data_IF_170564076561
#
_entry.id   IF_170564076561
#
_cell.length_a   1.000
_cell.length_b   1.000
_cell.length_c   1.000
_cell.angle_alpha   90.00
_cell.angle_beta   90.00
_cell.angle_gamma   90.00
#
_symmetry.space_group_name_H-M   'P 1'
#
loop_
_entity.id
_entity.type
_entity.pdbx_description
1 polymer ?
#
# COMPACT_ATOMS: atom_id res chain seq x y z
N UNK A 1 21.49 20.05 -29.95
CA UNK A 1 21.11 19.97 -28.46
C UNK A 1 20.76 18.63 -27.74
N UNK A 2 21.39 17.62 -27.44
CA UNK A 2 21.15 16.54 -26.81
C UNK A 2 20.44 17.07 -25.07
N UNK A 3 19.18 16.92 -24.59
CA UNK A 3 19.41 17.64 -23.09
C UNK A 3 20.13 16.71 -22.04
N UNK A 4 20.69 17.37 -21.14
CA UNK A 4 21.52 16.72 -20.23
C UNK A 4 20.59 16.21 -19.42
N UNK A 5 20.86 15.23 -18.48
CA UNK A 5 19.64 14.80 -17.69
C UNK A 5 19.78 15.35 -16.46
N UNK A 6 19.15 15.97 -15.88
CA UNK A 6 18.68 16.86 -14.56
C UNK A 6 19.38 15.77 -13.59
N UNK A 7 20.29 16.52 -13.13
CA UNK A 7 20.77 15.31 -11.59
C UNK A 7 19.32 15.90 -10.57
N UNK A 8 19.12 14.58 -9.97
CA UNK A 8 17.65 15.22 -8.50
C UNK A 8 18.75 16.12 -7.77
N UNK A 9 17.64 16.72 -6.98
CA UNK A 9 17.99 17.93 -5.92
C UNK A 9 18.74 16.97 -4.59
N UNK A 10 19.01 17.49 -4.22
CA UNK A 10 19.54 16.93 -2.42
C UNK A 10 18.39 16.87 -1.42
N UNK A 11 16.99 17.33 -1.94
CA UNK A 11 15.58 17.78 -1.49
C UNK A 11 14.90 15.78 -2.06
N UNK A 12 14.54 15.84 -3.00
CA UNK A 12 14.10 14.91 -4.14
C UNK A 12 15.00 13.71 -3.49
N UNK A 13 16.54 13.58 -3.46
CA UNK A 13 17.43 12.56 -2.98
C UNK A 13 16.99 11.70 -1.22
N UNK A 14 16.40 13.12 -0.74
CA UNK A 14 16.13 13.25 0.66
C UNK A 14 14.61 12.22 0.88
N UNK A 15 13.49 12.81 -0.06
CA UNK A 15 12.50 12.18 0.07
C UNK A 15 12.27 10.65 -0.69
N UNK A 16 13.06 10.84 -1.73
CA UNK A 16 13.21 9.22 -2.23
C UNK A 16 13.82 8.53 -1.54
N UNK A 17 14.92 8.48 -0.31
CA UNK A 17 15.05 7.68 0.81
C UNK A 17 14.22 7.43 1.73
N UNK A 18 13.68 8.43 2.18
CA UNK A 18 12.46 8.18 3.41
C UNK A 18 11.31 7.06 2.73
N UNK A 19 10.90 7.68 1.62
CA UNK A 19 9.90 6.95 0.78
C UNK A 19 10.95 5.25 0.71
N UNK A 20 11.99 5.07 0.33
CA UNK A 20 12.46 4.18 0.61
C UNK A 20 12.57 3.01 1.19
N UNK A 21 12.53 4.37 2.92
CA UNK A 21 12.68 3.38 4.24
C UNK A 21 11.54 3.07 4.65
N UNK A 22 10.26 4.25 4.22
CA UNK A 22 9.13 3.75 4.59
C UNK A 22 8.51 2.26 3.26
N UNK A 23 9.22 1.95 2.36
CA UNK A 23 8.43 1.31 1.93
C UNK A 23 9.87 -0.13 1.32
N UNK A 24 10.75 0.00 1.95
CA UNK A 24 11.49 -0.47 2.42
C UNK A 24 11.08 -2.04 3.17
N UNK A 25 11.59 -3.19 1.63
CA UNK A 25 10.97 -5.01 1.62
C UNK A 25 11.79 -5.62 3.08
N UNK A 26 12.73 -5.29 3.43
CA UNK A 26 13.36 -6.44 4.81
C UNK A 26 12.57 -6.93 5.59
N UNK A 27 10.85 -6.56 5.85
CA UNK A 27 10.44 -7.65 5.88
C UNK A 27 9.10 -7.79 5.25
N UNK A 28 9.54 -8.71 4.08
CA UNK A 28 8.42 -9.36 3.39
C UNK A 28 7.31 -10.54 4.10
N UNK A 29 6.97 -10.41 4.89
CA UNK A 29 6.74 -11.22 5.96
C UNK A 29 5.04 -10.87 5.83
N UNK A 30 4.67 -10.96 4.70
CA UNK A 30 3.12 -11.16 4.20
C UNK A 30 1.97 -10.27 5.05
N UNK A 31 2.71 -9.14 5.39
CA UNK A 31 1.75 -8.06 6.47
C UNK A 31 0.79 -7.29 5.46
N UNK A 32 -0.82 -7.70 5.91
CA UNK A 32 -2.13 -6.73 5.70
C UNK A 32 -2.45 -8.13 4.87
N UNK A 33 -1.65 -9.45 4.66
CA UNK A 33 -1.70 -10.80 4.13
C UNK A 33 -1.83 -11.94 4.46
N UNK A 34 -1.79 -12.02 5.82
CA UNK A 34 -1.26 -12.86 6.97
C UNK A 34 -3.19 -14.05 6.54
N UNK A 35 -2.96 -15.00 7.13
CA UNK A 35 -3.55 -16.28 6.76
C UNK A 35 -4.66 -16.86 7.77
N UNK A 36 -5.45 -15.25 8.16
CA UNK A 36 -6.64 -15.38 9.01
C UNK A 36 -7.73 -14.16 8.55
N UNK A 37 -8.87 -14.98 9.42
CA UNK A 37 -10.09 -14.32 9.05
C UNK A 37 -10.07 -12.79 9.73
N UNK A 38 -10.31 -12.03 8.97
CA UNK A 38 -10.79 -10.30 9.50
C UNK A 38 -11.88 -10.34 9.63
N UNK A 39 -11.99 -9.46 10.70
CA UNK A 39 -13.32 -8.45 11.12
C UNK A 39 -13.08 -6.68 11.04
N UNK A 40 -13.94 -6.80 9.72
CA UNK A 40 -13.32 -5.04 9.61
C UNK A 40 -14.39 -4.48 10.75
N UNK A 41 -13.13 -3.67 11.78
CA UNK A 41 -13.73 -2.43 12.23
C UNK A 41 -14.18 -1.34 11.47
N UNK A 42 -15.15 -0.62 12.20
CA UNK A 42 -15.53 0.79 11.50
C UNK A 42 -14.48 1.73 11.10
N UNK A 43 -13.31 1.60 12.05
CA UNK A 43 -12.01 2.47 11.76
C UNK A 43 -11.04 1.95 10.40
N UNK A 44 -11.34 0.96 9.80
CA UNK A 44 -10.75 0.49 9.11
C UNK A 44 -11.36 1.31 7.36
N UNK A 45 -10.93 1.89 6.99
CA UNK A 45 -11.68 3.09 5.96
C UNK A 45 -11.74 1.85 4.31
N UNK A 46 -10.46 1.82 4.18
CA UNK A 46 -10.33 0.95 2.81
C UNK A 46 -10.26 -0.38 3.06
N UNK A 47 -10.98 -0.95 1.91
CA UNK A 47 -10.84 -2.53 1.27
C UNK A 47 -9.94 -2.87 0.64
N UNK A 48 -9.45 -4.47 -0.13
CA UNK A 48 -9.24 -5.12 -0.78
C UNK A 48 -9.79 -4.64 -1.97
N UNK A 49 -9.03 -4.52 -2.82
CA UNK A 49 -9.55 -4.12 -3.98
C UNK A 49 -9.47 -2.25 -4.35
N UNK A 50 -9.52 -1.52 -3.31
CA UNK A 50 -9.88 -0.59 -3.78
C UNK A 50 -8.41 0.63 -4.18
N UNK A 51 -8.44 1.13 -5.11
CA UNK A 51 -7.21 1.99 -5.71
C UNK A 51 -7.01 3.61 -4.52
N UNK A 52 -5.98 3.62 -4.68
CA UNK A 52 -5.60 4.50 -3.60
C UNK A 52 -4.48 5.33 -3.69
N UNK A 53 -4.37 6.41 -3.58
CA UNK A 53 -2.95 7.31 -3.46
C UNK A 53 -2.34 7.97 -2.47
N UNK A 54 -1.45 8.17 -1.90
CA UNK A 54 -0.12 8.21 -0.96
C UNK A 54 -0.26 9.44 -1.30
N UNK A 55 -0.81 9.90 -0.32
CA UNK A 55 -1.01 11.36 -0.25
C UNK A 55 0.89 12.50 -0.70
N UNK A 56 1.55 12.17 0.39
CA UNK A 56 2.88 12.96 0.70
C UNK A 56 3.67 12.55 -0.86
N UNK A 57 3.88 11.44 -1.45
CA UNK A 57 4.75 10.86 -2.35
C UNK A 57 3.37 10.78 -4.42
N UNK A 58 2.29 11.43 -3.67
CA UNK A 58 1.51 10.89 -4.88
C UNK A 58 1.90 9.82 -5.99
N UNK A 59 1.82 8.61 -5.25
CA UNK A 59 1.70 7.27 -5.61
C UNK A 59 0.67 6.17 -5.63
N UNK A 60 0.21 5.96 -6.93
CA UNK A 60 -0.96 5.23 -6.83
C UNK A 60 -0.95 3.41 -6.51
N UNK A 61 -1.58 3.06 -5.92
CA UNK A 61 -1.65 1.65 -5.85
C UNK A 61 -3.11 1.01 -5.22
N UNK A 62 -2.88 -0.44 -5.43
CA UNK A 62 -4.00 -0.94 -5.39
C UNK A 62 -3.62 -2.08 -3.72
N UNK A 63 -4.90 -1.91 -2.71
CA UNK A 63 -4.88 -2.53 -1.65
C UNK A 63 -4.86 -3.92 -2.45
N UNK A 64 -4.74 -4.50 -1.78
CA UNK A 64 -4.32 -6.48 -1.80
C UNK A 64 -4.75 -7.07 -0.42
N UNK A 65 -4.53 -6.58 0.74
CA UNK A 65 -4.45 -6.86 2.11
C UNK A 65 -4.58 -5.52 3.20
N UNK A 66 -4.87 -5.73 4.45
CA UNK A 66 -5.24 -5.09 5.23
C UNK A 66 -4.91 -5.37 6.67
N UNK A 67 -4.26 -5.05 7.94
CA UNK A 67 -4.95 -5.32 9.04
C UNK A 67 -4.87 -4.04 9.67
N UNK A 68 -5.70 -4.29 11.14
CA UNK A 68 -6.20 -3.57 11.98
C UNK A 68 -5.35 -2.72 12.55
N UNK A 69 -4.00 -3.52 12.91
CA UNK A 69 -3.10 -2.59 13.63
C UNK A 69 -2.15 -2.75 12.73
N UNK A 70 -1.29 -1.89 12.82
CA UNK A 70 0.79 -2.49 12.14
C UNK A 70 0.62 -3.32 12.84
N UNK A 71 1.13 -4.75 11.79
CA UNK A 71 1.87 -5.78 12.27
C UNK A 71 3.37 -5.98 11.77
N UNK A 72 4.22 -4.70 11.84
CA UNK A 72 5.33 -4.61 11.26
C UNK A 72 5.86 -5.04 12.20
N UNK A 73 7.59 -5.40 12.14
CA UNK A 73 9.00 -5.66 13.17
C UNK A 73 8.44 -4.88 14.44
N UNK A 74 9.21 -5.21 15.34
CA UNK A 74 9.14 -4.49 16.85
C UNK A 74 9.74 -3.00 16.44
N UNK A 75 10.95 -3.18 16.00
CA UNK A 75 12.11 -2.22 15.67
C UNK A 75 11.35 -0.82 15.19
N UNK A 76 10.76 -1.36 13.60
CA UNK A 76 9.78 -0.79 12.91
C UNK A 76 8.47 0.03 13.26
N UNK A 77 8.08 -1.19 14.70
CA UNK A 77 6.82 -0.08 15.27
C UNK A 77 7.41 1.01 16.57
N UNK A 78 8.68 0.30 16.67
CA UNK A 78 9.28 1.34 18.38
C UNK A 78 9.54 2.48 17.37
N UNK A 79 10.35 2.62 15.97
CA UNK A 79 10.43 4.09 15.41
C UNK A 79 9.36 5.03 15.22
N UNK A 80 7.85 4.06 14.40
CA UNK A 80 6.99 4.66 14.27
C UNK A 80 6.29 5.23 15.38
N UNK A 81 6.31 4.62 16.52
CA UNK A 81 5.60 5.58 18.07
C UNK A 81 6.75 5.83 18.82
N UNK A 82 7.86 6.42 18.26
CA UNK A 82 8.57 7.50 18.58
C UNK A 82 8.11 8.59 17.77
N UNK A 83 8.08 8.73 16.46
CA UNK A 83 7.08 9.84 16.17
C UNK A 83 5.63 10.17 16.38
N UNK A 84 5.17 9.28 16.80
CA UNK A 84 3.70 9.20 16.96
C UNK A 84 3.20 7.74 17.58
N UNK A 85 2.99 7.57 18.69
CA UNK A 85 2.23 6.27 19.13
C UNK A 85 0.68 5.76 18.02
N UNK A 86 0.09 6.68 18.16
CA UNK A 86 -1.23 6.37 17.08
C UNK A 86 -0.72 6.13 15.23
N UNK A 87 0.42 6.10 14.89
CA UNK A 87 0.75 5.31 13.79
C UNK A 87 0.97 3.49 14.12
N UNK A 88 0.90 3.24 15.40
CA UNK A 88 1.23 1.70 15.79
C UNK A 88 -0.38 1.01 16.03
N UNK A 89 -1.27 1.87 16.13
CA UNK A 89 -2.41 1.28 16.53
C UNK A 89 -3.48 1.71 15.50
N UNK A 90 -3.58 2.39 13.98
CA UNK A 90 -4.37 2.72 13.07
C UNK A 90 -4.24 1.31 11.83
N UNK A 91 -5.06 1.21 11.50
CA UNK A 91 -4.56 0.11 10.55
C UNK A 91 -3.97 0.64 9.58
N UNK A 92 -3.14 -1.00 8.67
CA UNK A 92 -2.22 -0.60 7.65
C UNK A 92 -2.08 -1.81 6.76
N UNK A 93 -1.73 -1.07 5.33
CA UNK A 93 -2.51 -1.99 4.15
C UNK A 93 -1.70 -2.18 3.70
N UNK A 94 -1.55 -3.30 2.55
CA UNK A 94 -0.50 -3.76 1.80
C UNK A 94 -1.29 -3.22 0.21
N UNK A 95 -0.13 -2.31 -0.48
CA UNK A 95 -0.75 -2.14 -1.54
C UNK A 95 0.49 -2.45 -3.21
N UNK A 96 -0.20 -3.07 -3.73
CA UNK A 96 0.84 -3.04 -5.11
C UNK A 96 0.75 -1.57 -5.38
N UNK A 97 2.24 -1.07 -5.95
CA UNK A 97 2.56 0.24 -6.59
C UNK A 97 2.22 0.15 -8.20
N UNK A 98 1.68 0.99 -8.67
CA UNK A 98 1.62 0.84 -10.14
C UNK A 98 3.06 1.96 -10.95
N UNK A 99 3.11 0.88 -11.92
CA UNK A 99 4.78 1.20 -12.09
C UNK A 99 4.96 1.72 -13.43
N UNK A 100 3.92 2.67 -13.76
CA UNK A 100 3.67 4.16 -14.49
C UNK A 100 4.46 5.32 -13.25
N UNK A 101 4.25 5.05 -11.97
CA UNK A 101 4.29 5.93 -10.85
C UNK A 101 5.96 5.48 -10.29
N UNK A 102 6.21 4.00 -10.06
CA UNK A 102 7.44 3.59 -10.03
C UNK A 102 7.91 2.40 -10.81
N UNK A 103 8.84 2.36 -11.68
CA UNK A 103 9.41 1.86 -13.10
C UNK A 103 9.57 0.12 -12.49
N UNK A 104 9.93 0.36 -11.43
CA UNK A 104 10.19 -1.02 -10.64
C UNK A 104 9.36 -1.42 -9.96
N UNK A 105 8.87 -2.94 -9.83
CA UNK A 105 7.02 -3.27 -9.34
C UNK A 105 7.65 -3.67 -7.87
N UNK A 106 6.65 -2.95 -6.95
CA UNK A 106 6.58 -2.60 -5.87
C UNK A 106 5.97 -3.22 -5.03
N UNK A 107 5.96 -3.58 -3.92
CA UNK A 107 4.78 -3.94 -2.44
C UNK A 107 4.95 -2.99 -1.48
N UNK A 108 4.22 -2.25 -0.78
CA UNK A 108 4.27 -1.30 0.43
C UNK A 108 3.50 -1.74 1.68
N UNK A 109 3.55 -1.56 2.51
CA UNK A 109 2.78 -1.69 3.89
C UNK A 109 2.75 -0.24 4.34
N UNK A 110 1.48 0.53 4.30
CA UNK A 110 1.50 1.61 3.88
C UNK A 110 0.35 2.24 5.37
N UNK A 111 0.31 3.36 5.90
CA UNK A 111 -0.03 3.17 7.66
C UNK A 111 -1.72 4.48 6.54
N UNK A 112 -2.73 3.95 7.08
CA UNK A 112 -4.63 4.54 6.94
C UNK A 112 -4.36 6.15 6.49
N UNK A 113 -3.78 6.98 7.49
CA UNK A 113 -3.70 8.17 7.31
C UNK A 113 -2.80 8.93 6.08
N UNK A 114 -2.06 7.90 5.48
CA UNK A 114 -1.07 8.41 4.43
C UNK A 114 -2.34 7.96 3.06
N UNK A 115 -2.74 7.76 2.92
CA UNK A 115 -4.01 7.08 1.73
C UNK A 115 -5.42 7.86 1.44
N UNK A 116 -5.36 8.46 0.24
CA UNK A 116 -6.79 9.11 -0.03
C UNK A 116 -6.99 7.63 -1.20
N UNK A 117 -8.52 7.46 -1.37
CA UNK A 117 -9.22 6.95 -2.28
C UNK A 117 -8.83 7.92 -3.84
N UNK A 118 -8.65 6.76 -4.87
CA UNK A 118 -8.16 7.04 -5.83
C UNK A 118 -9.26 5.99 -7.24
N UNK A 119 -8.86 6.39 -8.36
CA UNK A 119 -9.07 5.83 -9.22
C UNK A 119 -8.79 5.50 -10.57
N UNK A 120 -9.30 4.30 -11.24
CA UNK A 120 -8.55 4.08 -12.48
C UNK A 120 -8.09 2.81 -12.18
N UNK A 121 -7.70 2.32 -13.37
CA UNK A 121 -6.50 0.82 -13.27
C UNK A 121 -5.18 0.87 -12.91
N UNK A 122 -4.66 0.12 -12.02
CA UNK A 122 -2.85 0.26 -11.70
C UNK A 122 -2.34 -0.54 -12.74
N UNK A 123 -1.01 -0.74 -12.79
CA UNK A 123 0.05 -1.38 -14.03
C UNK A 123 0.57 -1.98 -12.77
N UNK A 124 0.96 -3.28 -12.67
CA UNK A 124 1.40 -4.25 -11.56
C UNK A 124 1.65 -5.62 -11.81
N UNK A 125 2.85 -6.12 -12.51
CA UNK A 125 2.51 -7.49 -12.62
C UNK A 125 2.33 -8.91 -11.87
N UNK A 126 2.07 -8.47 -10.89
CA UNK A 126 1.04 -9.28 -9.67
C UNK A 126 -0.11 -8.85 -9.26
N UNK A 127 -0.85 -8.42 -10.28
CA UNK A 127 -2.33 -7.78 -9.92
C UNK A 127 -2.72 -9.01 -10.31
N UNK A 128 -3.08 -10.18 -11.48
CA UNK A 128 -4.05 -11.01 -11.81
C UNK A 128 -3.62 -11.93 -10.52
N UNK A 129 -2.59 -11.89 -9.65
CA UNK A 129 -2.53 -12.90 -8.49
C UNK A 129 -3.94 -12.78 -7.59
N UNK A 130 -4.40 -11.71 -7.40
CA UNK A 130 -5.22 -10.80 -6.20
C UNK A 130 -6.60 -10.69 -6.98
N UNK A 131 -6.54 -10.36 -8.12
CA UNK A 131 -7.80 -9.50 -8.68
C UNK A 131 -8.17 -10.09 -10.00
N UNK A 132 -9.54 -10.81 -10.17
CA UNK A 132 -9.94 -11.38 -11.61
C UNK A 132 -10.36 -10.14 -12.38
N UNK A 133 -10.04 -8.92 -12.03
CA UNK A 133 -10.63 -8.04 -13.00
C UNK A 133 -11.05 -6.49 -12.31
N UNK A 134 -11.71 -5.51 -12.99
CA UNK A 134 -11.29 -3.98 -12.50
C UNK A 134 -13.24 -3.95 -12.60
N UNK A 135 -14.22 -3.41 -12.02
CA UNK A 135 -15.46 -3.02 -12.07
C UNK A 135 -15.36 -1.16 -12.07
N UNK A 136 -15.50 -0.75 -13.48
CA UNK A 136 -15.83 0.12 -13.33
C UNK A 136 -16.47 1.32 -12.81
N UNK A 137 -17.95 0.69 -12.64
CA UNK A 137 -18.66 1.10 -12.25
C UNK A 137 -18.65 1.34 -10.99
N UNK A 138 -17.78 0.76 -9.91
CA UNK A 138 -17.49 0.62 -8.55
C UNK A 138 -15.90 1.45 -8.07
N UNK A 139 -15.12 1.67 -9.51
CA UNK A 139 -14.58 2.12 -9.33
C UNK A 139 -13.04 1.13 -8.51
N UNK A 140 -13.34 -0.11 -8.36
CA UNK A 140 -12.58 -1.26 -7.69
C UNK A 140 -11.76 -2.27 -8.55
N UNK A 141 -11.22 -2.93 -7.62
CA UNK A 141 -11.06 -4.08 -8.16
C UNK A 141 -11.79 -5.50 -7.56
N UNK A 142 -11.83 -6.70 -8.29
CA UNK A 142 -12.69 -7.98 -7.81
C UNK A 142 -11.50 -8.72 -7.18
N UNK A 143 -11.43 -8.49 -5.99
CA UNK A 143 -10.84 -9.66 -5.19
C UNK A 143 -11.58 -10.98 -5.73
N UNK A 144 -10.17 -12.14 -6.00
CA UNK A 144 -10.29 -13.60 -6.12
C UNK A 144 -11.09 -14.17 -5.11
N UNK A 145 -11.90 -15.16 -5.03
CA UNK A 145 -12.90 -15.77 -4.32
C UNK A 145 -12.02 -16.60 -3.11
N UNK A 146 -10.91 -17.07 -3.95
CA UNK A 146 -9.57 -17.38 -2.50
C UNK A 146 -9.90 -16.89 -1.74
N UNK A 147 -9.47 -15.09 -1.70
CA UNK A 147 -8.78 -14.48 -0.79
C UNK A 147 -10.46 -14.15 0.23
N UNK A 148 -11.52 -14.26 -0.37
CA UNK A 148 -12.54 -14.24 0.77
C UNK A 148 -12.73 -14.72 2.32
N UNK A 149 -11.98 -15.45 2.09
CA UNK A 149 -12.35 -16.74 3.63
C UNK A 149 -11.19 -15.64 4.60
N UNK A 150 -10.43 -14.56 4.29
CA UNK A 150 -9.56 -14.00 4.96
C UNK A 150 -10.10 -12.33 4.67
N UNK A 151 -10.85 -11.81 3.79
CA UNK A 151 -11.49 -10.92 3.80
C UNK A 151 -12.90 -10.72 3.65
N UNK A 152 -13.70 -11.55 4.21
CA UNK A 152 -15.12 -12.15 4.35
C UNK A 152 -15.84 -10.61 3.61
N UNK A 153 -15.21 -9.36 4.28
CA UNK A 153 -16.23 -7.68 4.52
C UNK A 153 -15.85 -7.56 3.35
N UNK A 154 -15.12 -7.43 2.53
CA UNK A 154 -14.35 -6.82 1.15
C UNK A 154 -15.37 -7.18 -0.09
#
# INVERSE_FOLDING_TARGET
MTPSPRKATDEEAAESKDMEAEMSSEATGAYGMGQYTRQRAPEVQFRVGDVVLHEKYEIRGVIIGWDPHAMAPEDRLKEARKENEHLSTQPNYAILIDTRDRLTPQMSYVVQESLVLDKGTIWHPLLEKFFDGYDEDRQKYVMRPVYKKWYPDD
#
